data_IF_390663659089
#
_entry.id   IF_390663659089
#
_cell.length_a   1.000
_cell.length_b   1.000
_cell.length_c   1.000
_cell.angle_alpha   90.00
_cell.angle_beta   90.00
_cell.angle_gamma   90.00
#
_symmetry.space_group_name_H-M   'P 1'
#
loop_
_entity.id
_entity.type
_entity.pdbx_description
1 polymer ?
#
# COMPACT_ATOMS: atom_id res chain seq x y z
N UNK A 1 -15.11 -41.00 11.42
CA UNK A 1 -13.92 -39.49 10.97
C UNK A 1 -12.58 -39.89 10.43
N UNK A 2 -11.77 -40.14 9.45
CA UNK A 2 -11.07 -40.42 9.15
C UNK A 2 -10.30 -39.56 9.06
N UNK A 3 -9.13 -39.27 10.42
CA UNK A 3 -8.23 -38.21 10.29
C UNK A 3 -7.57 -37.81 8.92
N UNK A 4 -7.72 -37.11 8.05
CA UNK A 4 -6.94 -36.55 6.96
C UNK A 4 -5.61 -35.55 7.22
N UNK A 5 -4.51 -36.38 7.66
CA UNK A 5 -3.11 -35.71 7.45
C UNK A 5 -3.25 -34.89 6.80
N UNK A 6 -2.67 -33.51 7.23
CA UNK A 6 -2.81 -32.36 6.15
C UNK A 6 -2.02 -33.45 5.18
N UNK A 7 -2.19 -33.13 3.99
CA UNK A 7 -1.05 -33.45 2.50
C UNK A 7 -0.26 -32.24 2.53
N UNK A 8 1.02 -32.62 2.53
CA UNK A 8 2.55 -31.80 2.65
C UNK A 8 1.88 -30.74 1.48
N UNK A 9 2.19 -29.40 2.26
CA UNK A 9 1.88 -27.87 1.13
C UNK A 9 3.14 -28.52 -0.25
N UNK A 10 2.44 -28.33 -1.42
CA UNK A 10 2.74 -28.97 -2.59
C UNK A 10 3.49 -27.38 -3.13
N UNK A 11 3.76 -26.80 -4.14
CA UNK A 11 4.19 -25.89 -4.69
C UNK A 11 3.76 -24.74 -4.21
N UNK A 12 4.21 -23.63 -3.48
CA UNK A 12 3.59 -22.21 -3.93
C UNK A 12 3.93 -21.55 -5.10
N UNK A 13 2.58 -20.71 -5.79
CA UNK A 13 3.31 -20.39 -7.11
C UNK A 13 2.39 -18.97 -6.67
N UNK A 14 3.54 -17.68 -6.60
CA UNK A 14 2.72 -16.57 -6.35
C UNK A 14 2.87 -15.95 -7.86
N UNK A 15 2.04 -14.75 -7.41
CA UNK A 15 2.08 -13.71 -8.81
C UNK A 15 1.56 -12.75 -8.64
N UNK A 16 1.81 -11.53 -8.98
CA UNK A 16 1.79 -10.15 -8.48
C UNK A 16 0.80 -9.28 -9.58
N UNK A 17 0.07 -8.56 -9.20
CA UNK A 17 -0.39 -7.29 -10.35
C UNK A 17 -1.03 -6.22 -9.55
N UNK A 18 -0.21 -5.07 -10.28
CA UNK A 18 -0.51 -3.89 -10.08
C UNK A 18 -1.89 -3.13 -10.80
N UNK A 19 -3.27 -3.04 -10.19
CA UNK A 19 -4.15 -2.73 -11.17
C UNK A 19 -4.00 -1.35 -12.04
N UNK A 20 -3.10 -0.18 -11.50
CA UNK A 20 -3.00 1.16 -12.00
C UNK A 20 -2.00 0.52 -13.72
N UNK A 21 -1.37 -0.33 -13.37
CA UNK A 21 -0.49 -0.64 -14.79
C UNK A 21 -1.75 -1.16 -15.84
N UNK A 22 -3.25 -1.45 -15.63
CA UNK A 22 -3.87 -2.22 -16.59
C UNK A 22 -4.29 -1.21 -17.41
N UNK A 23 -4.62 -1.26 -18.66
CA UNK A 23 -4.99 -0.40 -19.94
C UNK A 23 -6.88 -0.76 -19.43
N UNK A 24 -7.37 0.39 -19.37
CA UNK A 24 -8.88 -0.01 -19.71
C UNK A 24 -9.67 -0.93 -20.62
N UNK A 25 -8.93 -1.96 -21.30
CA UNK A 25 -9.71 -2.62 -22.59
C UNK A 25 -9.07 -4.15 -21.59
N UNK A 26 -8.39 -4.07 -20.59
CA UNK A 26 -7.94 -5.01 -19.87
C UNK A 26 -9.09 -5.69 -19.09
N UNK A 27 -9.13 -7.03 -19.64
CA UNK A 27 -10.40 -8.20 -19.72
C UNK A 27 -9.76 -9.14 -19.00
N UNK A 28 -11.50 -9.96 -18.17
CA UNK A 28 -11.16 -10.88 -17.22
C UNK A 28 -10.05 -12.10 -17.76
N UNK A 29 -10.25 -11.94 -18.79
CA UNK A 29 -9.54 -13.37 -18.94
C UNK A 29 -8.22 -13.02 -19.46
N UNK A 30 -7.80 -11.89 -19.71
CA UNK A 30 -6.59 -11.54 -19.41
C UNK A 30 -5.98 -11.00 -17.99
N UNK A 31 -6.71 -10.65 -16.88
CA UNK A 31 -6.72 -10.49 -15.70
C UNK A 31 -6.13 -12.01 -15.29
N UNK A 32 -6.40 -13.64 -15.50
CA UNK A 32 -6.82 -14.45 -14.75
C UNK A 32 -5.74 -15.39 -15.68
N UNK A 33 -5.41 -15.21 -17.06
CA UNK A 33 -3.88 -15.70 -17.88
C UNK A 33 -2.65 -15.09 -17.03
N UNK A 34 -2.99 -13.47 -16.55
CA UNK A 34 -1.92 -12.58 -16.15
C UNK A 34 -1.58 -13.95 -14.41
N UNK A 35 -2.68 -14.17 -14.10
CA UNK A 35 -2.42 -14.58 -12.67
C UNK A 35 -1.88 -15.89 -12.70
N UNK A 36 -2.47 -16.91 -13.89
CA UNK A 36 -1.81 -17.97 -13.69
C UNK A 36 -0.83 -18.31 -14.76
N UNK A 37 0.32 -16.99 -14.87
CA UNK A 37 1.46 -17.44 -15.96
C UNK A 37 2.42 -18.38 -14.69
N UNK A 38 2.83 -18.27 -13.81
CA UNK A 38 3.67 -18.73 -12.63
C UNK A 38 3.35 -20.48 -12.79
N UNK A 39 2.23 -20.64 -13.35
CA UNK A 39 1.49 -22.14 -13.42
C UNK A 39 2.05 -22.71 -14.71
N UNK A 40 1.67 -21.37 -15.49
CA UNK A 40 2.41 -22.19 -16.90
C UNK A 40 3.59 -22.31 -17.19
N UNK A 41 4.40 -21.31 -16.48
CA UNK A 41 5.81 -21.17 -16.69
C UNK A 41 6.63 -22.57 -16.03
N UNK A 42 6.22 -22.88 -14.45
CA UNK A 42 6.61 -23.46 -13.67
C UNK A 42 6.21 -24.98 -13.71
N UNK A 43 4.82 -25.02 -14.17
CA UNK A 43 4.32 -26.52 -14.52
C UNK A 43 4.12 -27.49 -15.53
N UNK A 44 3.24 -26.24 -16.55
CA UNK A 44 3.48 -26.96 -18.08
C UNK A 44 4.41 -26.64 -18.97
N UNK A 45 5.28 -25.54 -18.69
CA UNK A 45 6.68 -25.78 -19.52
C UNK A 45 7.50 -26.69 -18.93
N UNK A 46 8.18 -26.63 -17.83
CA UNK A 46 9.02 -27.42 -17.05
C UNK A 46 8.53 -28.86 -16.61
N UNK A 47 7.49 -29.58 -16.80
CA UNK A 47 7.65 -31.05 -15.41
C UNK A 47 6.43 -32.19 -16.65
N UNK A 48 6.26 -31.48 -17.77
CA UNK A 48 5.25 -32.28 -19.13
C UNK A 48 4.17 -31.94 -19.31
N UNK A 49 3.62 -31.83 -20.53
CA UNK A 49 2.42 -31.20 -21.03
C UNK A 49 1.13 -32.02 -20.66
N UNK A 50 1.23 -32.78 -20.24
CA UNK A 50 0.24 -34.24 -20.06
C UNK A 50 0.02 -34.15 -18.76
N UNK A 51 0.22 -33.31 -17.39
CA UNK A 51 -0.59 -33.59 -16.31
C UNK A 51 -1.61 -33.03 -16.22
N UNK A 52 -3.04 -33.88 -15.21
CA UNK A 52 -4.03 -33.00 -14.91
C UNK A 52 -4.20 -31.70 -14.80
N UNK A 53 -3.55 -31.37 -14.48
CA UNK A 53 -3.59 -30.00 -14.03
C UNK A 53 -3.01 -28.75 -15.61
N UNK A 54 -1.85 -29.05 -16.61
CA UNK A 54 -1.93 -28.86 -17.44
C UNK A 54 -3.05 -29.00 -18.74
N UNK A 55 -3.24 -30.05 -18.52
CA UNK A 55 -4.82 -30.13 -19.17
C UNK A 55 -5.77 -29.29 -18.74
N UNK A 56 -6.29 -29.05 -17.68
CA UNK A 56 -7.32 -28.42 -16.96
C UNK A 56 -6.83 -26.77 -17.24
N UNK A 57 -5.64 -26.32 -17.22
CA UNK A 57 -5.38 -24.94 -17.91
C UNK A 57 -5.64 -24.76 -19.13
N UNK A 58 -5.64 -25.67 -20.22
CA UNK A 58 -5.47 -25.74 -21.72
C UNK A 58 -6.92 -25.55 -21.85
N UNK A 59 -7.99 -26.01 -21.05
CA UNK A 59 -9.47 -26.25 -20.85
C UNK A 59 -9.96 -24.48 -20.60
N UNK A 60 -9.24 -23.87 -19.42
CA UNK A 60 -9.83 -22.77 -19.18
C UNK A 60 -9.25 -21.85 -20.13
N UNK A 61 -7.82 -21.95 -21.00
CA UNK A 61 -7.56 -21.00 -21.84
C UNK A 61 -8.77 -20.88 -23.32
N UNK A 62 -9.25 -22.52 -23.81
CA UNK A 62 -10.41 -22.24 -24.50
C UNK A 62 -11.58 -21.73 -24.00
N UNK A 63 -12.16 -21.95 -22.87
CA UNK A 63 -13.44 -21.62 -22.46
C UNK A 63 -12.74 -19.93 -21.93
N UNK A 64 -12.32 -18.80 -22.25
CA UNK A 64 -11.59 -17.81 -21.85
C UNK A 64 -11.87 -17.25 -20.70
N UNK A 65 -11.01 -18.75 -19.63
CA UNK A 65 -11.09 -18.15 -18.21
C UNK A 65 -12.48 -18.08 -17.50
N UNK A 66 -13.25 -18.82 -17.77
CA UNK A 66 -14.61 -18.93 -17.52
C UNK A 66 -14.48 -19.57 -15.71
N UNK A 67 -15.71 -18.80 -15.15
CA UNK A 67 -15.44 -19.23 -13.40
C UNK A 67 -15.54 -20.94 -13.23
N UNK A 68 -15.97 -21.81 -13.82
CA UNK A 68 -16.33 -22.76 -14.48
C UNK A 68 -15.24 -23.46 -14.22
N UNK A 69 -14.55 -23.31 -15.30
CA UNK A 69 -12.98 -23.63 -16.06
C UNK A 69 -12.23 -23.26 -14.73
N UNK A 70 -11.96 -22.25 -14.06
CA UNK A 70 -11.11 -21.54 -12.83
C UNK A 70 -11.54 -22.84 -12.16
N UNK A 71 -12.41 -23.30 -11.16
CA UNK A 71 -12.82 -23.90 -10.39
C UNK A 71 -12.32 -25.37 -10.75
N UNK A 72 -12.79 -26.06 -12.12
CA UNK A 72 -11.68 -27.47 -12.53
C UNK A 72 -10.22 -26.98 -12.18
N UNK A 73 -9.85 -25.88 -12.57
CA UNK A 73 -8.56 -26.08 -12.85
C UNK A 73 -7.87 -25.87 -11.05
N UNK A 74 -8.51 -24.97 -10.27
CA UNK A 74 -8.33 -24.98 -8.72
C UNK A 74 -8.18 -26.54 -7.83
N UNK A 75 -9.18 -26.88 -8.28
CA UNK A 75 -9.43 -28.30 -7.69
C UNK A 75 -8.48 -29.19 -8.19
N UNK A 76 -7.65 -29.35 -9.23
CA UNK A 76 -6.24 -29.78 -9.60
C UNK A 76 -5.16 -29.55 -9.62
N UNK A 77 -5.44 -27.93 -9.18
CA UNK A 77 -3.94 -27.66 -8.30
C UNK A 77 -4.10 -27.87 -6.81
N UNK A 78 -5.42 -28.20 -6.39
CA UNK A 78 -5.38 -28.43 -5.21
C UNK A 78 -4.68 -30.08 -4.96
N UNK A 79 -5.56 -31.28 -5.90
CA UNK A 79 -4.94 -32.60 -6.12
C UNK A 79 -4.04 -32.67 -6.39
N UNK A 80 -3.00 -31.83 -7.14
CA UNK A 80 -1.49 -31.70 -6.86
C UNK A 80 -0.74 -31.22 -5.87
N UNK A 81 -1.38 -31.08 -5.15
CA UNK A 81 -0.69 -30.10 -3.66
C UNK A 81 -0.10 -28.65 -4.33
N UNK A 82 -0.57 -28.10 -5.79
CA UNK A 82 -0.26 -26.80 -6.03
C UNK A 82 -0.85 -25.97 -5.21
N UNK A 83 -0.93 -24.05 -4.94
CA UNK A 83 -1.60 -23.59 -4.49
C UNK A 83 -0.70 -21.62 -5.04
N UNK A 84 -1.65 -21.42 -5.60
CA UNK A 84 -1.51 -20.09 -6.18
C UNK A 84 -1.95 -18.80 -5.12
N UNK A 85 -0.72 -18.13 -4.20
CA UNK A 85 -1.11 -17.03 -3.88
C UNK A 85 -1.32 -15.86 -4.80
N UNK A 86 -1.89 -15.12 -5.15
CA UNK A 86 -1.64 -14.19 -6.26
C UNK A 86 -2.07 -12.42 -5.06
N UNK A 87 -1.29 -11.66 -5.18
CA UNK A 87 -1.57 -10.58 -4.71
C UNK A 87 -1.96 -9.37 -5.58
N UNK A 88 -2.91 -8.48 -5.34
CA UNK A 88 -3.18 -7.24 -6.26
C UNK A 88 -3.15 -6.09 -5.97
N UNK A 89 -2.42 -5.65 -6.09
CA UNK A 89 -1.92 -3.82 -5.63
C UNK A 89 -2.77 -2.89 -6.20
N UNK A 90 -3.27 -2.04 -5.52
CA UNK A 90 -4.02 -0.90 -5.53
C UNK A 90 -5.98 -1.59 -6.06
N UNK A 91 -5.56 -2.43 -5.72
CA UNK A 91 -7.30 -2.89 -5.93
C UNK A 91 -8.41 -1.92 -5.84
N UNK A 92 -8.60 -1.28 -4.87
CA UNK A 92 -9.31 0.61 -5.35
C UNK A 92 -9.43 0.66 -6.78
N UNK A 93 -8.43 0.27 -7.96
CA UNK A 93 -8.33 1.21 -8.92
C UNK A 93 -9.61 0.39 -9.95
N UNK A 94 -9.95 -0.65 -9.42
CA UNK A 94 -10.98 -1.64 -9.99
C UNK A 94 -12.69 -1.18 -9.97
N UNK A 95 -12.62 -0.57 -8.88
CA UNK A 95 -14.49 -0.05 -8.90
C UNK A 95 -14.16 1.07 -9.94
N UNK A 96 -13.22 1.94 -10.90
CA UNK A 96 -13.56 2.75 -11.72
C UNK A 96 -13.23 2.07 -12.68
N UNK A 97 -12.64 0.58 -13.15
CA UNK A 97 -11.91 0.01 -14.22
C UNK A 97 -13.01 -0.37 -15.57
N UNK A 98 -13.43 0.21 -16.58
CA UNK A 98 -14.08 -0.16 -17.83
C UNK A 98 -14.82 -1.26 -17.89
N UNK A 99 -13.73 -1.95 -18.39
CA UNK A 99 -14.07 -3.37 -18.54
C UNK A 99 -14.26 -4.24 -16.98
N UNK A 100 -13.89 -3.67 -16.03
CA UNK A 100 -13.73 -5.18 -15.24
C UNK A 100 -14.33 -4.70 -13.69
N UNK A 101 -15.08 -3.42 -13.73
CA UNK A 101 -16.13 -3.00 -12.77
C UNK A 101 -17.36 -3.18 -12.68
N UNK A 102 -17.67 -5.12 -12.63
CA UNK A 102 -18.54 -5.73 -12.93
C UNK A 102 -19.19 -7.05 -12.28
N UNK A 103 -20.43 -7.11 -11.88
CA UNK A 103 -21.04 -7.90 -11.25
C UNK A 103 -20.19 -9.10 -11.21
N UNK A 104 -20.33 -9.54 -12.64
CA UNK A 104 -19.37 -11.05 -13.02
C UNK A 104 -17.99 -11.11 -12.50
N UNK A 105 -17.38 -10.20 -12.89
CA UNK A 105 -15.91 -10.33 -12.44
C UNK A 105 -15.19 -10.41 -10.45
N UNK A 106 -16.33 -9.41 -10.00
CA UNK A 106 -16.16 -9.83 -8.66
C UNK A 106 -17.05 -10.49 -7.98
N UNK A 107 -18.08 -11.29 -8.48
CA UNK A 107 -18.54 -12.43 -8.11
C UNK A 107 -17.70 -13.49 -8.95
N UNK A 108 -16.79 -13.82 -9.44
CA UNK A 108 -15.98 -14.72 -10.05
C UNK A 108 -15.16 -14.73 -8.49
N UNK A 109 -14.02 -13.79 -8.19
CA UNK A 109 -13.15 -13.79 -7.68
C UNK A 109 -13.79 -13.91 -5.94
N UNK A 110 -14.94 -13.49 -5.60
CA UNK A 110 -15.45 -14.23 -4.33
C UNK A 110 -16.04 -15.72 -4.32
N UNK A 111 -16.45 -16.31 -5.88
CA UNK A 111 -17.11 -17.44 -5.91
C UNK A 111 -15.46 -18.59 -5.71
N UNK A 112 -14.34 -17.64 -6.79
CA UNK A 112 -12.81 -18.87 -6.37
C UNK A 112 -12.33 -18.65 -4.90
N UNK A 113 -12.41 -17.53 -4.82
CA UNK A 113 -11.72 -17.84 -3.27
C UNK A 113 -12.38 -18.35 -2.14
N UNK A 114 -13.92 -18.79 -1.74
CA UNK A 114 -15.10 -19.28 -1.03
C UNK A 114 -14.79 -20.64 -1.46
N UNK A 115 -14.72 -21.15 -2.84
CA UNK A 115 -14.71 -22.50 -3.01
C UNK A 115 -13.64 -23.44 -2.88
N UNK A 116 -12.35 -22.70 -3.34
CA UNK A 116 -11.31 -23.37 -3.79
C UNK A 116 -10.12 -23.16 -3.04
N UNK A 117 -9.43 -24.13 -2.06
CA UNK A 117 -7.99 -24.19 -1.20
C UNK A 117 -6.98 -23.57 -1.66
N UNK A 118 -7.19 -23.93 -3.16
CA UNK A 118 -6.31 -23.88 -4.27
C UNK A 118 -5.38 -22.33 -4.54
N UNK A 119 -6.57 -21.40 -4.14
CA UNK A 119 -6.13 -20.28 -4.39
C UNK A 119 -6.28 -19.34 -3.41
N UNK A 120 -5.18 -18.03 -3.07
CA UNK A 120 -5.79 -17.31 -1.98
C UNK A 120 -5.03 -15.79 -2.60
N UNK A 121 -6.18 -15.24 -2.35
CA UNK A 121 -5.81 -13.64 -2.87
C UNK A 121 -5.27 -12.33 -1.53
N UNK A 122 -4.66 -11.93 -1.94
CA UNK A 122 -4.06 -10.79 -1.16
C UNK A 122 -4.01 -9.67 -1.65
N UNK A 123 -5.09 -8.60 -1.63
CA UNK A 123 -5.35 -7.69 -2.20
C UNK A 123 -4.96 -6.22 -1.07
N UNK A 124 -4.11 -5.71 -2.04
CA UNK A 124 -4.03 -3.61 -1.20
C UNK A 124 -4.95 -2.67 -1.85
N UNK A 125 -5.16 -2.23 -1.18
CA UNK A 125 -6.01 -1.22 -1.31
C UNK A 125 -6.37 -0.07 -0.31
N UNK A 126 -6.82 1.09 -0.73
CA UNK A 126 -6.64 2.53 0.04
C UNK A 126 -7.87 2.92 0.33
N UNK A 127 -8.97 1.85 0.12
CA UNK A 127 -10.10 2.17 0.73
C UNK A 127 -10.69 0.82 1.87
N UNK A 128 -10.78 0.81 3.06
CA UNK A 128 -11.40 0.00 3.77
C UNK A 128 -12.38 -1.16 3.35
N UNK A 129 -12.78 -2.54 3.51
CA UNK A 129 -13.52 -3.62 3.12
C UNK A 129 -15.00 -3.06 2.90
N UNK A 130 -15.22 -2.18 4.07
CA UNK A 130 -16.38 -1.44 4.05
C UNK A 130 -16.84 -0.48 3.23
N UNK A 131 -15.86 0.36 2.46
CA UNK A 131 -15.68 1.39 1.82
C UNK A 131 -15.69 0.35 0.26
N UNK A 132 -15.10 -0.38 -0.25
CA UNK A 132 -15.52 -1.39 -1.11
C UNK A 132 -16.79 -2.01 -1.23
N UNK A 133 -17.28 -2.27 -0.33
CA UNK A 133 -18.24 -2.92 -0.41
C UNK A 133 -19.70 -1.66 -0.83
N UNK A 134 -19.45 -0.88 0.03
CA UNK A 134 -20.30 0.28 -0.63
C UNK A 134 -20.24 0.94 -2.16
N UNK A 135 -19.15 1.08 -2.55
CA UNK A 135 -18.83 1.56 -3.95
C UNK A 135 -19.49 0.27 -4.69
N UNK A 136 -19.85 -1.27 -4.69
CA UNK A 136 -20.23 -2.04 -5.51
C UNK A 136 -21.53 -2.26 -4.97
N UNK A 137 -22.27 -1.73 -3.88
CA UNK A 137 -24.15 -1.97 -3.84
C UNK A 137 -24.37 -1.94 -5.33
N UNK A 138 -24.23 -0.71 -5.73
CA UNK A 138 -25.19 -1.28 -6.98
C UNK A 138 -25.24 -1.91 -8.13
N UNK A 139 -24.10 -2.88 -8.04
CA UNK A 139 -24.25 -4.20 -8.78
C UNK A 139 -23.85 -5.59 -8.09
N UNK A 140 -24.15 -5.00 -6.98
CA UNK A 140 -24.25 -6.36 -5.87
C UNK A 140 -25.68 -6.98 -5.88
N UNK A 141 -26.28 -7.75 -6.65
CA UNK A 141 -27.45 -8.70 -6.13
C UNK A 141 -27.38 -9.86 -5.28
N UNK A 142 -26.75 -9.39 -4.20
CA UNK A 142 -26.82 -10.45 -3.00
C UNK A 142 -25.67 -10.04 -1.82
N UNK A 143 -24.93 -10.69 -1.11
CA UNK A 143 -23.84 -10.48 -0.39
C UNK A 143 -22.90 -10.00 -1.14
N UNK A 144 -22.57 -9.09 -0.11
CA UNK A 144 -21.28 -8.11 -0.45
C UNK A 144 -19.85 -9.10 -1.04
N UNK A 145 -19.17 -8.09 -2.32
CA UNK A 145 -18.40 -9.25 -2.58
C UNK A 145 -16.85 -9.41 -1.68
N UNK A 146 -17.22 -8.20 -1.20
CA UNK A 146 -15.70 -8.40 -0.44
C UNK A 146 -15.55 -9.00 0.95
N UNK A 147 -17.00 -9.49 1.80
CA UNK A 147 -17.15 -10.17 2.73
C UNK A 147 -16.07 -11.92 2.56
N UNK A 148 -15.62 -11.99 1.73
CA UNK A 148 -14.55 -13.23 1.57
C UNK A 148 -12.99 -12.59 2.68
N UNK A 149 -12.79 -11.67 2.71
CA UNK A 149 -11.61 -11.11 2.75
C UNK A 149 -11.71 -10.43 4.07
N UNK A 150 -10.42 -10.53 5.10
CA UNK A 150 -9.95 -10.36 6.06
C UNK A 150 -9.29 -8.30 5.97
N UNK A 151 -9.80 -8.00 6.57
CA UNK A 151 -9.62 -6.53 6.67
C UNK A 151 -7.78 -6.53 7.53
N UNK A 152 -6.94 -5.88 7.30
CA UNK A 152 -5.80 -5.68 7.77
C UNK A 152 -5.61 -4.24 7.50
N UNK A 153 -5.73 -3.33 8.66
CA UNK A 153 -5.16 -1.68 8.51
C UNK A 153 -3.57 -1.58 8.71
N UNK A 154 -2.73 -0.90 7.86
CA UNK A 154 -1.58 -0.90 8.06
C UNK A 154 -1.42 0.92 8.52
N UNK A 155 -1.24 0.82 10.08
CA UNK A 155 -1.28 2.25 10.41
C UNK A 155 -0.18 2.96 10.23
N UNK A 156 0.63 3.67 11.53
CA UNK A 156 1.97 4.18 11.52
C UNK A 156 2.78 2.81 12.51
N UNK A 157 3.98 2.94 12.12
CA UNK A 157 4.62 1.61 12.94
C UNK A 157 4.65 2.05 14.41
N UNK A 158 4.75 1.11 14.97
CA UNK A 158 4.94 1.21 16.76
C UNK A 158 6.35 1.78 17.11
N UNK A 159 6.45 2.29 18.03
CA UNK A 159 8.10 2.64 18.62
C UNK A 159 9.10 2.05 18.39
N UNK A 160 8.92 0.85 18.70
CA UNK A 160 10.34 -0.17 18.66
C UNK A 160 10.19 -0.56 17.05
N UNK A 161 9.70 -0.26 16.24
CA UNK A 161 9.92 -0.57 14.93
C UNK A 161 10.73 0.95 14.37
N UNK A 162 10.14 1.75 14.89
CA UNK A 162 10.48 3.14 14.25
C UNK A 162 12.87 3.28 14.57
N UNK A 163 12.26 2.63 16.49
CA UNK A 163 13.72 2.39 16.82
C UNK A 163 14.89 1.87 15.91
N UNK A 164 14.20 0.53 15.50
CA UNK A 164 14.29 -0.80 14.64
C UNK A 164 14.90 -0.43 13.54
N UNK A 165 14.46 0.41 12.60
CA UNK A 165 14.24 0.89 11.62
C UNK A 165 15.61 2.02 11.04
N UNK A 166 15.62 3.75 12.30
CA UNK A 166 16.71 4.28 12.48
C UNK A 166 17.80 3.37 12.84
N UNK A 167 18.17 2.36 13.77
CA UNK A 167 19.10 1.76 14.42
C UNK A 167 19.80 1.20 13.17
N UNK A 168 19.04 0.90 11.71
CA UNK A 168 20.14 0.66 10.49
C UNK A 168 21.56 1.78 10.39
N UNK A 169 20.44 2.90 10.51
CA UNK A 169 21.63 4.18 10.01
C UNK A 169 22.60 4.04 11.36
N UNK A 170 22.91 3.72 12.60
CA UNK A 170 23.31 3.84 13.69
C UNK A 170 25.19 4.50 13.21
N UNK A 171 25.48 3.69 11.93
CA UNK A 171 27.16 4.46 12.23
C UNK A 171 26.94 6.08 11.57
N UNK A 172 25.61 6.26 10.94
CA UNK A 172 25.93 7.98 10.78
C UNK A 172 24.81 8.87 11.97
N UNK A 173 23.93 8.36 12.56
CA UNK A 173 22.85 8.79 13.14
C UNK A 173 23.74 8.87 14.99
N UNK A 174 23.41 10.10 15.83
CA UNK A 174 23.25 10.18 16.90
C UNK A 174 22.20 10.04 17.84
N UNK A 175 21.74 9.90 18.91
CA UNK A 175 20.76 10.27 19.79
C UNK A 175 19.92 11.51 19.00
N UNK A 176 20.33 12.70 18.90
CA UNK A 176 19.98 13.76 18.77
C UNK A 176 19.11 13.93 16.79
N UNK A 177 19.78 13.23 16.27
CA UNK A 177 19.40 13.03 15.07
C UNK A 177 18.13 11.73 15.36
N UNK A 178 17.91 10.75 15.68
CA UNK A 178 17.15 10.11 16.17
C UNK A 178 16.21 11.01 16.40
N UNK A 179 15.73 11.46 17.77
CA UNK A 179 15.32 12.37 18.12
C UNK A 179 14.36 13.70 16.93
N UNK A 180 15.12 14.55 16.08
CA UNK A 180 15.21 15.07 14.96
C UNK A 180 14.58 14.41 14.13
N UNK A 181 14.50 13.11 13.60
CA UNK A 181 13.63 12.27 12.28
C UNK A 181 12.61 11.61 13.07
N UNK A 182 12.44 11.38 14.39
CA UNK A 182 10.89 10.94 15.43
C UNK A 182 10.25 12.32 15.42
N UNK A 183 10.88 13.18 15.75
CA UNK A 183 9.64 14.40 16.06
C UNK A 183 9.15 15.22 14.50
N UNK A 184 10.11 14.82 13.51
CA UNK A 184 9.45 15.31 11.88
C UNK A 184 8.78 14.52 11.29
N UNK A 185 8.99 13.22 11.63
CA UNK A 185 8.41 12.20 10.67
C UNK A 185 7.35 11.77 11.65
N UNK A 186 7.27 11.17 12.89
CA UNK A 186 6.27 10.70 13.42
C UNK A 186 6.63 9.55 13.11
N UNK A 187 5.55 8.56 13.51
CA UNK A 187 5.75 6.93 13.07
C UNK A 187 5.40 6.57 11.72
N UNK A 188 5.03 7.41 10.56
CA UNK A 188 5.39 7.42 8.98
C UNK A 188 6.21 6.68 8.46
N UNK A 189 5.98 5.86 8.07
CA UNK A 189 7.20 5.15 7.02
C UNK A 189 8.18 5.55 6.26
N UNK A 190 6.93 6.32 5.53
CA UNK A 190 7.67 7.53 4.05
C UNK A 190 8.16 8.48 4.72
N UNK A 191 7.67 8.85 5.79
CA UNK A 191 8.20 10.30 6.18
C UNK A 191 9.45 9.96 7.04
N UNK A 192 9.65 8.88 8.02
CA UNK A 192 10.38 8.22 8.45
C UNK A 192 11.80 8.54 7.05
N UNK A 193 11.75 7.07 6.22
CA UNK A 193 12.83 7.40 5.68
C UNK A 193 13.38 8.83 4.96
N UNK A 194 12.58 9.81 4.44
CA UNK A 194 12.64 11.07 3.90
C UNK A 194 13.42 12.01 4.61
N UNK A 195 13.15 11.55 5.95
CA UNK A 195 13.61 12.72 7.01
C UNK A 195 15.04 11.92 7.37
N UNK A 196 15.05 10.80 7.69
CA UNK A 196 16.72 10.11 7.26
C UNK A 196 17.25 10.41 6.38
N UNK A 197 16.80 10.44 5.10
CA UNK A 197 17.31 10.68 3.61
C UNK A 197 17.94 11.57 3.65
N UNK A 198 17.33 12.73 4.09
CA UNK A 198 18.06 14.18 3.99
C UNK A 198 18.78 14.82 5.20
N UNK A 199 18.98 13.69 6.44
CA UNK A 199 19.65 13.87 7.18
C UNK A 199 21.23 13.26 6.60
N UNK A 200 20.57 12.19 6.27
CA UNK A 200 21.75 11.40 5.40
C UNK A 200 22.86 12.27 4.89
N UNK A 201 22.48 12.73 3.61
CA UNK A 201 22.53 13.52 2.90
C UNK A 201 23.59 14.47 3.17
N UNK A 202 23.04 15.53 4.62
CA UNK A 202 23.57 16.72 5.02
C UNK A 202 24.75 16.56 5.35
N UNK A 203 25.21 14.96 6.50
CA UNK A 203 26.21 14.56 6.87
C UNK A 203 27.30 14.02 5.90
N UNK A 204 26.84 13.94 4.16
CA UNK A 204 27.70 13.53 2.99
C UNK A 204 28.48 14.73 2.96
N UNK A 205 27.40 15.79 3.20
CA UNK A 205 27.93 17.30 2.74
C UNK A 205 28.70 17.96 3.04
N UNK A 206 29.09 16.90 4.45
CA UNK A 206 30.51 17.29 5.55
C UNK A 206 29.98 18.24 6.76
N UNK A 207 28.56 18.34 7.07
CA UNK A 207 28.07 19.25 8.10
C UNK A 207 28.21 18.71 9.48
N UNK A 208 29.16 19.38 9.87
CA UNK A 208 29.44 18.63 11.68
C UNK A 208 28.93 19.34 13.00
N UNK A 209 28.09 20.53 12.47
CA UNK A 209 27.17 20.95 13.04
C UNK A 209 26.12 20.29 13.30
N UNK A 210 25.73 20.24 14.55
CA UNK A 210 24.19 19.50 14.44
C UNK A 210 22.87 20.53 14.54
N UNK A 211 23.58 21.70 14.98
CA UNK A 211 22.04 22.53 14.83
C UNK A 211 22.24 22.65 12.94
N UNK A 212 22.86 23.10 12.54
CA UNK A 212 22.85 24.05 11.05
C UNK A 212 22.26 22.21 10.34
N UNK A 213 23.14 21.21 10.74
CA UNK A 213 22.61 20.16 9.61
C UNK A 213 20.90 19.98 9.53
N UNK A 214 20.41 19.62 10.91
CA UNK A 214 19.10 19.41 11.27
C UNK A 214 18.20 21.08 10.75
N UNK A 215 18.74 21.65 10.62
CA UNK A 215 17.84 22.97 10.07
C UNK A 215 17.96 22.46 8.23
N UNK A 216 19.43 22.06 7.84
CA UNK A 216 19.23 21.94 6.29
C UNK A 216 18.68 20.43 5.68
N UNK A 217 18.64 19.49 7.22
CA UNK A 217 18.32 18.13 6.63
C UNK A 217 16.34 18.50 6.92
N UNK A 218 15.79 19.05 7.53
CA UNK A 218 14.30 20.09 7.96
C UNK A 218 14.00 20.22 6.62
N UNK A 219 14.96 21.42 5.88
CA UNK A 219 14.16 21.83 4.82
C UNK A 219 14.25 21.14 3.34
N UNK A 220 14.97 19.89 3.49
CA UNK A 220 14.95 18.78 2.43
C UNK A 220 14.01 18.05 2.43
N UNK A 221 14.07 17.88 3.73
CA UNK A 221 12.62 17.06 4.55
C UNK A 221 11.66 17.87 3.64
N UNK A 222 11.39 18.74 3.99
CA UNK A 222 10.30 19.25 3.44
C UNK A 222 9.69 19.38 2.33
N UNK A 223 11.04 19.22 1.72
CA UNK A 223 10.69 19.65 -0.24
C UNK A 223 10.05 18.19 -0.75
N UNK A 224 10.82 17.04 -0.04
CA UNK A 224 10.62 15.88 -0.47
C UNK A 224 9.04 15.52 -0.30
N UNK A 225 8.76 15.69 1.38
CA UNK A 225 7.59 15.49 1.61
C UNK A 225 6.37 16.29 1.45
N UNK A 226 6.51 17.28 0.99
CA UNK A 226 5.41 18.61 0.49
C UNK A 226 3.97 18.09 -0.78
N UNK A 227 4.61 17.10 -1.32
CA UNK A 227 3.42 16.50 -2.44
C UNK A 227 2.39 15.33 -1.86
N UNK A 228 3.41 14.84 -0.82
CA UNK A 228 2.62 13.84 0.19
C UNK A 228 1.74 14.45 1.37
N UNK A 229 2.12 15.86 1.84
CA UNK A 229 1.29 16.64 2.65
C UNK A 229 0.30 16.88 1.71
N UNK A 230 0.14 17.72 0.99
CA UNK A 230 -0.61 17.93 -0.66
C UNK A 230 -1.53 17.48 -0.67
N UNK A 231 -1.54 16.15 -1.04
CA UNK A 231 -2.10 14.59 -1.20
C UNK A 231 -3.23 14.67 0.06
N UNK A 232 -2.62 14.58 1.13
CA UNK A 232 -2.87 13.96 2.58
C UNK A 232 -4.27 14.86 3.07
N UNK A 233 -3.55 16.04 2.76
CA UNK A 233 -4.47 17.23 3.36
C UNK A 233 -5.71 17.45 2.16
N UNK A 234 -5.64 16.97 0.82
CA UNK A 234 -6.64 16.83 0.32
C UNK A 234 -7.61 15.91 0.36
N UNK A 235 -7.04 14.72 0.58
CA UNK A 235 -8.15 13.76 0.95
C UNK A 235 -8.57 13.95 2.32
N UNK A 236 -8.12 14.31 3.28
CA UNK A 236 -8.71 14.35 4.17
C UNK A 236 -10.30 15.67 4.13
N UNK A 237 -11.17 14.50 5.42
CA UNK A 237 -12.74 15.26 5.34
C UNK A 237 -12.52 16.25 5.75
N UNK A 238 -13.60 17.55 5.54
CA UNK A 238 -12.98 19.28 6.09
C UNK A 238 -12.79 19.11 7.32
N UNK A 239 -13.93 18.00 8.54
CA UNK A 239 -13.49 18.20 9.61
C UNK A 239 -12.72 17.97 9.94
N UNK A 240 -11.57 16.89 9.30
CA UNK A 240 -10.76 17.13 9.84
C UNK A 240 -9.10 17.77 9.95
N UNK A 241 -9.38 18.57 8.61
CA UNK A 241 -8.70 19.47 8.11
C UNK A 241 -8.79 20.69 9.01
N UNK A 242 -10.40 20.90 9.30
CA UNK A 242 -10.81 22.17 10.35
C UNK A 242 -9.44 21.88 11.89
N UNK A 243 -10.18 20.58 12.54
CA UNK A 243 -9.47 19.90 13.65
C UNK A 243 -7.85 20.38 13.66
N UNK A 244 -6.83 19.73 12.55
CA UNK A 244 -5.52 19.97 12.53
C UNK A 244 -5.10 21.40 12.03
N UNK A 245 -6.28 22.12 11.83
CA UNK A 245 -5.33 23.69 11.20
C UNK A 245 -5.91 24.65 12.76
N UNK A 246 -6.53 24.22 13.59
CA UNK A 246 -6.78 24.24 14.88
C UNK A 246 -5.88 24.29 15.41
N UNK A 247 -5.00 22.90 15.45
CA UNK A 247 -4.15 22.35 16.79
C UNK A 247 -3.02 23.36 15.29
N UNK A 248 -2.40 23.40 14.89
CA UNK A 248 -1.60 24.29 13.90
C UNK A 248 -1.68 25.71 14.47
N UNK A 249 -2.65 26.15 14.73
CA UNK A 249 -2.71 27.79 15.00
C UNK A 249 -2.46 27.71 16.37
N UNK A 250 -2.75 26.82 17.18
CA UNK A 250 -3.03 26.76 18.93
C UNK A 250 -1.38 26.73 18.96
N UNK A 251 -0.49 26.23 18.24
CA UNK A 251 1.17 25.62 18.78
C UNK A 251 1.63 27.10 18.25
N UNK A 252 1.37 27.41 16.81
CA UNK A 252 1.84 28.71 16.55
C UNK A 252 1.71 29.69 17.69
N UNK A 253 0.54 29.92 18.59
CA UNK A 253 0.58 30.69 19.21
C UNK A 253 1.11 30.87 20.82
N UNK A 254 2.28 29.55 20.82
CA UNK A 254 2.48 29.34 22.25
C UNK A 254 4.15 30.28 22.00
N UNK A 255 4.58 31.15 23.17
CA UNK A 255 5.15 32.43 23.35
C UNK A 255 6.61 31.30 23.37
N UNK A 256 6.90 31.51 22.58
CA UNK A 256 8.46 30.54 22.01
C UNK A 256 9.23 30.33 21.19
N UNK A 257 7.87 29.82 20.33
CA UNK A 257 8.38 29.63 18.45
C UNK A 257 8.53 31.26 17.69
N UNK A 258 8.00 32.28 18.21
CA UNK A 258 8.45 33.87 18.10
C UNK A 258 10.13 34.26 17.93
N UNK A 259 10.79 33.26 18.92
CA UNK A 259 12.12 33.91 18.89
C UNK A 259 12.89 33.01 18.16
N UNK A 260 12.90 31.48 17.99
CA UNK A 260 13.03 30.68 17.04
C UNK A 260 13.24 30.51 15.56
N UNK A 261 11.92 31.18 14.90
CA UNK A 261 11.43 31.59 13.75
C UNK A 261 12.00 33.26 12.86
N UNK A 262 12.28 33.88 13.80
CA UNK A 262 13.25 35.42 13.72
C UNK A 262 14.38 34.89 12.07
N UNK A 263 14.86 33.83 11.99
CA UNK A 263 15.54 33.83 10.88
C UNK A 263 14.35 33.29 9.35
N UNK A 264 13.05 32.85 9.57
CA UNK A 264 12.46 32.82 8.51
C UNK A 264 11.74 33.33 8.37
N UNK A 265 11.59 34.74 8.80
CA UNK A 265 10.77 36.58 8.63
C UNK A 265 11.24 37.23 7.19
N UNK A 266 11.90 36.80 6.54
CA UNK A 266 11.91 37.46 5.46
C UNK A 266 11.66 36.57 4.43
N UNK A 267 11.49 35.76 4.18
CA UNK A 267 10.92 34.74 2.89
C UNK A 267 8.76 35.19 2.64
N UNK A 268 8.69 35.59 4.07
CA UNK A 268 6.96 35.35 4.52
C UNK A 268 6.42 36.54 3.84
N UNK A 269 7.21 37.55 3.52
CA UNK A 269 6.35 39.10 3.20
C UNK A 269 5.64 38.83 1.37
N UNK A 270 6.30 37.90 1.01
CA UNK A 270 5.70 38.16 -0.53
C UNK A 270 4.95 36.96 -1.20
N UNK A 271 4.43 36.04 -0.67
CA UNK A 271 3.22 35.16 -0.48
C UNK A 271 2.03 34.91 0.27
N UNK A 272 0.72 35.26 -0.29
CA UNK A 272 -0.49 35.23 0.48
C UNK A 272 -0.72 33.74 1.03
N UNK A 273 -1.60 33.63 2.21
CA UNK A 273 -2.00 32.53 3.03
C UNK A 273 -1.71 31.03 2.67
N UNK A 274 -1.73 30.42 1.01
CA UNK A 274 -1.09 29.56 1.37
C UNK A 274 -0.27 28.45 1.55
N UNK A 275 0.70 29.47 1.74
CA UNK A 275 1.87 29.50 2.92
C UNK A 275 2.06 29.43 3.84
N UNK A 276 0.89 29.40 4.55
CA UNK A 276 1.06 29.19 6.73
C UNK A 276 1.21 27.43 6.85
N UNK A 277 0.73 26.99 5.92
CA UNK A 277 0.93 25.56 6.24
C UNK A 277 2.12 24.69 5.71
N UNK A 278 3.03 25.54 5.09
CA UNK A 278 3.88 25.18 4.41
C UNK A 278 5.22 25.62 5.77
N UNK A 279 5.27 26.55 6.64
CA UNK A 279 6.21 27.02 7.85
C UNK A 279 5.82 26.60 8.53
N UNK A 280 4.64 26.20 9.07
CA UNK A 280 4.69 25.79 10.39
C UNK A 280 5.63 24.39 10.66
N UNK A 281 6.77 24.27 11.28
CA UNK A 281 7.55 23.20 11.41
C UNK A 281 7.00 22.14 12.13
N UNK A 282 6.99 20.72 11.10
CA UNK A 282 6.33 19.57 11.16
C UNK A 282 6.84 19.40 12.41
N UNK A 283 7.41 19.57 13.15
CA UNK A 283 7.83 19.25 14.53
C UNK A 283 6.98 18.97 15.88
N UNK A 284 5.93 19.64 15.67
CA UNK A 284 4.86 19.80 16.39
C UNK A 284 3.49 19.25 16.04
N UNK A 285 3.07 19.21 15.05
CA UNK A 285 1.48 18.75 13.74
C UNK A 285 1.65 17.48 13.70
N UNK A 286 2.35 16.25 14.59
CA UNK A 286 2.14 15.13 14.19
C UNK A 286 1.47 14.84 15.63
N UNK A 287 0.47 14.14 15.66
CA UNK A 287 -0.31 13.66 16.78
C UNK A 287 0.62 12.75 17.95
#
# INVERSE_FOLDING_TARGET
NPHVSPKPLGGLLFSFLDVQSLSDQFNQSQFWEHALRPLHEKIITSRSPNTPVAKAYKNCQKEDFSVFALERLFEKMQQDGQHLVFMIDEFDALLNHATLNKATFFGSLRSLTSRTQALSLLIASRLSLSNLNSHTQQITTGSAYFNVFQDNTLGPLADTAVKTVLNRGNAHFNEDDHRFISKVAGAHPYLLQAAASALWETYEDGESESQQRHILAGQQFYEAAKLTFDDTWRLWAPMTRMVVKTIALNQWNKPGLLREMSHFKQELHRSRFETCIRVVPLNRLIL
#
